data_IF_881393965598
#
_entry.id   IF_881393965598
#
_cell.length_a   1.000
_cell.length_b   1.000
_cell.length_c   1.000
_cell.angle_alpha   90.00
_cell.angle_beta   90.00
_cell.angle_gamma   90.00
#
_symmetry.space_group_name_H-M   'P 1'
#
loop_
_entity.id
_entity.type
_entity.pdbx_description
1 polymer ?
#
# COMPACT_ATOMS: atom_id res chain seq x y z
N UNK A 1 -1.56 -13.42 3.38
CA UNK A 1 -0.48 -14.44 2.63
C UNK A 1 0.28 -13.47 4.27
N UNK A 2 0.87 -12.51 4.04
CA UNK A 2 1.95 -12.15 4.41
C UNK A 2 1.45 -12.56 5.88
N UNK A 3 0.34 -11.51 6.64
CA UNK A 3 0.16 -11.76 8.50
C UNK A 3 -0.19 -13.12 8.61
N UNK A 4 -0.37 -14.12 7.82
CA UNK A 4 -0.40 -15.45 8.37
C UNK A 4 0.90 -15.92 8.30
N UNK A 5 2.11 -16.11 7.60
CA UNK A 5 3.31 -15.98 7.65
C UNK A 5 4.07 -15.09 8.98
N UNK A 6 3.48 -13.87 9.18
CA UNK A 6 4.11 -13.26 10.89
C UNK A 6 3.25 -14.26 12.13
N UNK A 7 2.09 -15.22 11.80
CA UNK A 7 1.17 -15.55 13.07
C UNK A 7 2.24 -17.18 12.92
N UNK A 8 2.78 -17.78 12.11
CA UNK A 8 3.11 -18.55 11.78
C UNK A 8 4.55 -18.96 12.71
N UNK A 9 5.51 -17.57 11.97
CA UNK A 9 6.79 -17.72 12.74
C UNK A 9 6.94 -17.35 13.83
N UNK A 10 5.95 -16.28 14.10
CA UNK A 10 5.67 -16.13 15.62
C UNK A 10 5.05 -17.46 16.79
N UNK A 11 4.28 -18.16 16.43
CA UNK A 11 3.74 -19.63 16.97
C UNK A 11 5.43 -20.42 16.85
N UNK A 12 5.46 -21.05 15.55
CA UNK A 12 6.82 -21.61 15.60
C UNK A 12 7.51 -21.39 16.67
N UNK A 13 7.97 -20.04 16.57
CA UNK A 13 9.30 -19.93 17.54
C UNK A 13 8.84 -20.04 19.05
N UNK A 14 7.53 -19.19 19.22
CA UNK A 14 6.91 -19.35 20.68
C UNK A 14 7.06 -21.28 21.28
N UNK A 15 6.56 -21.70 20.43
CA UNK A 15 6.84 -23.54 20.48
C UNK A 15 8.19 -23.83 20.76
N UNK A 16 8.80 -23.65 20.25
CA UNK A 16 10.08 -24.41 20.47
C UNK A 16 10.48 -23.64 21.47
N UNK A 17 10.22 -22.51 22.75
CA UNK A 17 10.62 -22.25 24.02
C UNK A 17 10.00 -22.43 25.00
N UNK A 18 8.56 -23.35 24.58
CA UNK A 18 7.63 -23.23 25.46
C UNK A 18 6.64 -21.95 25.81
N UNK A 19 6.17 -21.34 24.99
CA UNK A 19 5.80 -20.20 25.35
C UNK A 19 4.91 -20.13 24.17
N UNK A 20 3.75 -19.17 24.37
CA UNK A 20 2.50 -18.74 23.94
C UNK A 20 3.18 -17.11 23.12
N UNK A 21 2.69 -16.89 21.89
CA UNK A 21 2.62 -15.71 21.09
C UNK A 21 1.19 -15.34 20.92
N UNK A 22 0.76 -14.33 21.07
CA UNK A 22 -0.50 -13.33 20.24
C UNK A 22 0.30 -13.10 19.65
N UNK A 23 -0.71 -12.90 18.24
CA UNK A 23 -0.24 -11.70 17.43
C UNK A 23 -1.14 -10.45 16.69
N UNK A 24 -1.68 -9.26 16.98
CA UNK A 24 -2.49 -8.91 16.59
C UNK A 24 -2.25 -7.70 15.63
N UNK A 25 -2.97 -7.48 15.11
CA UNK A 25 -3.08 -6.53 13.34
C UNK A 25 -3.96 -5.60 13.12
N UNK A 26 -3.91 -4.04 14.36
CA UNK A 26 -4.66 -2.94 14.75
C UNK A 26 -5.52 -2.70 13.85
N UNK A 27 -5.38 -2.77 12.08
CA UNK A 27 -5.94 -2.60 11.07
C UNK A 27 -5.04 -2.22 9.80
N UNK A 28 -5.55 -2.13 9.12
CA UNK A 28 -5.21 -1.62 7.86
C UNK A 28 -5.63 -0.41 7.68
N UNK A 29 -4.33 0.11 8.05
CA UNK A 29 -4.31 1.51 8.49
C UNK A 29 -4.31 2.55 6.77
N UNK A 30 -3.83 1.72 6.20
CA UNK A 30 -3.04 2.22 4.43
C UNK A 30 -3.27 1.31 3.52
N UNK A 31 -4.23 0.72 2.92
CA UNK A 31 -4.05 0.22 1.92
C UNK A 31 -3.54 0.84 0.71
N UNK A 32 -2.93 0.05 -0.37
CA UNK A 32 -2.44 0.67 -2.04
C UNK A 32 -3.47 1.81 -2.28
N UNK A 33 -2.95 3.05 -2.08
CA UNK A 33 -4.08 3.80 -3.30
C UNK A 33 -3.62 3.45 -4.38
N UNK A 34 -4.86 2.99 -5.13
CA UNK A 34 -5.51 2.66 -6.56
C UNK A 34 -6.02 4.07 -7.14
N UNK A 35 -5.21 4.97 -8.17
CA UNK A 35 -5.85 5.70 -8.71
C UNK A 35 -6.49 5.20 -9.82
N UNK A 36 -8.53 5.33 -9.72
CA UNK A 36 -9.34 5.37 -10.87
C UNK A 36 -8.24 5.45 -12.46
N UNK A 37 -8.62 4.99 -13.31
CA UNK A 37 -7.94 5.02 -14.39
C UNK A 37 -8.81 6.61 -15.42
N UNK A 38 -10.36 6.80 -15.28
CA UNK A 38 -10.81 7.95 -15.78
C UNK A 38 -10.57 9.26 -15.30
N UNK A 39 -10.40 9.13 -14.09
CA UNK A 39 -10.11 10.05 -13.18
C UNK A 39 -8.72 10.26 -13.41
N UNK A 40 -7.78 9.67 -13.36
CA UNK A 40 -6.46 10.13 -13.94
C UNK A 40 -5.98 10.72 -14.64
N UNK A 41 -6.98 10.08 -16.21
CA UNK A 41 -7.09 10.84 -17.60
C UNK A 41 -7.66 12.35 -17.67
N UNK A 42 -8.80 12.05 -16.47
CA UNK A 42 -9.22 13.61 -16.18
C UNK A 42 -8.48 15.13 -16.14
N UNK A 43 -7.87 14.08 -15.05
CA UNK A 43 -6.74 15.06 -14.69
C UNK A 43 -5.62 15.46 -15.17
N UNK A 44 -5.33 14.61 -15.94
CA UNK A 44 -3.50 14.67 -16.69
C UNK A 44 -4.08 15.56 -17.91
N UNK A 45 -5.38 15.27 -18.51
CA UNK A 45 -5.95 16.14 -19.55
C UNK A 45 -5.96 17.67 -19.22
N UNK A 46 -6.52 18.43 -18.00
CA UNK A 46 -6.76 18.96 -17.80
C UNK A 46 -5.39 19.73 -17.40
N UNK A 47 -3.93 19.17 -16.67
CA UNK A 47 -3.06 19.39 -16.46
C UNK A 47 -2.32 20.26 -18.16
N UNK A 48 -2.48 18.88 -18.79
CA UNK A 48 -1.48 19.12 -20.16
C UNK A 48 -2.25 20.85 -20.51
N UNK A 49 -3.31 20.71 -20.52
CA UNK A 49 -4.19 22.37 -21.04
C UNK A 49 -3.46 23.26 -20.30
N UNK A 50 -3.24 23.24 -19.63
CA UNK A 50 -2.64 24.60 -18.43
C UNK A 50 -1.19 24.70 -18.49
N UNK A 51 -0.35 23.53 -18.31
CA UNK A 51 0.90 23.67 -18.36
C UNK A 51 1.64 23.06 -19.35
N UNK A 52 1.33 22.43 -20.54
CA UNK A 52 2.03 21.70 -21.48
C UNK A 52 1.88 20.02 -20.89
N UNK A 53 1.86 19.29 -22.17
CA UNK A 53 2.07 18.22 -21.75
C UNK A 53 4.26 17.58 -21.41
N UNK A 54 4.40 18.44 -21.76
CA UNK A 54 6.28 18.06 -21.48
C UNK A 54 6.13 18.62 -19.63
N UNK A 55 5.11 19.23 -19.23
CA UNK A 55 5.50 19.01 -17.89
C UNK A 55 4.95 18.32 -16.75
N UNK A 56 4.36 16.62 -17.76
CA UNK A 56 3.21 15.93 -16.78
C UNK A 56 4.53 14.43 -16.96
N UNK A 57 4.98 14.15 -15.95
CA UNK A 57 5.30 12.99 -15.21
C UNK A 57 4.98 11.46 -15.06
N UNK A 58 4.70 10.65 -15.67
CA UNK A 58 4.49 8.87 -15.18
C UNK A 58 5.06 8.56 -14.19
N UNK A 59 4.72 8.22 -13.01
CA UNK A 59 5.44 7.67 -11.77
C UNK A 59 5.31 6.35 -11.75
N UNK A 60 6.36 5.35 -11.66
CA UNK A 60 5.92 4.10 -11.32
C UNK A 60 5.40 3.92 -9.86
N UNK A 61 4.84 2.89 -9.41
CA UNK A 61 4.14 2.67 -8.09
C UNK A 61 5.56 2.52 -7.15
N UNK A 62 5.00 2.86 -6.17
CA UNK A 62 6.42 3.32 -5.01
C UNK A 62 5.54 2.72 -4.01
N UNK A 63 6.67 2.42 -2.49
CA UNK A 63 6.12 1.51 -1.30
C UNK A 63 5.97 2.06 -0.68
N UNK A 64 5.76 3.93 -0.57
CA UNK A 64 5.24 4.40 0.41
C UNK A 64 3.59 4.24 0.73
N UNK A 65 3.44 4.33 1.59
CA UNK A 65 1.55 4.50 2.07
C UNK A 65 0.92 5.75 2.72
N UNK A 66 -0.13 6.34 2.08
CA UNK A 66 -0.92 7.51 1.94
C UNK A 66 -2.01 7.35 2.56
N UNK A 67 -2.84 7.82 2.92
CA UNK A 67 -3.92 8.19 4.08
C UNK A 67 -5.22 7.75 3.11
N UNK A 68 -4.78 8.85 1.53
CA UNK A 68 -5.50 8.47 0.62
C UNK A 68 -6.52 7.25 -0.38
N UNK A 69 -6.38 6.03 0.66
CA UNK A 69 -6.68 4.78 0.32
C UNK A 69 -7.84 4.61 0.41
#
# INVERSE_FOLDING_TARGET
WIQQRVIDIASGVAAAHRCQATTEFPGNDYPPTVNDPATWDFARNLAGRMLGDEQIEELAPVMGGEDFA
#
